data_IF_809902506170
#
_entry.id   IF_809902506170
#
_cell.length_a   1.000
_cell.length_b   1.000
_cell.length_c   1.000
_cell.angle_alpha   90.00
_cell.angle_beta   90.00
_cell.angle_gamma   90.00
#
_symmetry.space_group_name_H-M   'P 1'
#
loop_
_entity.id
_entity.type
_entity.pdbx_description
1 polymer ?
#
# COMPACT_ATOMS: atom_id res chain seq x y z
N UNK A 1 -8.03 -12.00 28.91
CA UNK A 1 -6.38 -12.09 29.10
C UNK A 1 -5.52 -13.08 28.20
N UNK A 2 -5.62 -14.09 28.07
CA UNK A 2 -4.80 -14.65 26.96
C UNK A 2 -5.05 -14.49 25.27
N UNK A 3 -5.96 -13.53 25.23
CA UNK A 3 -6.90 -13.06 23.56
C UNK A 3 -6.14 -12.05 23.60
N UNK A 4 -5.97 -10.99 24.82
CA UNK A 4 -5.05 -9.66 24.87
C UNK A 4 -4.09 -9.58 24.78
N UNK A 5 -2.96 -11.02 25.08
CA UNK A 5 -2.21 -11.18 25.26
C UNK A 5 -1.18 -11.14 24.12
N UNK A 6 -1.90 -12.51 22.73
CA UNK A 6 -2.10 -12.82 21.89
C UNK A 6 -2.36 -11.61 20.87
N UNK A 7 -3.01 -10.78 21.18
CA UNK A 7 -3.35 -9.44 20.38
C UNK A 7 -1.93 -9.01 20.21
N UNK A 8 -1.58 -7.83 21.43
CA UNK A 8 -0.96 -7.19 21.87
C UNK A 8 0.64 -7.82 21.40
N UNK A 9 0.84 -9.07 21.07
CA UNK A 9 2.12 -9.44 20.38
C UNK A 9 1.83 -9.77 19.26
N UNK A 10 0.64 -10.22 18.64
CA UNK A 10 0.78 -10.42 17.01
C UNK A 10 0.87 -9.14 15.92
N UNK A 11 0.20 -8.16 16.79
CA UNK A 11 0.25 -7.16 15.54
C UNK A 11 1.28 -6.31 15.51
N UNK A 12 2.22 -6.09 17.04
CA UNK A 12 3.36 -5.79 16.53
C UNK A 12 4.59 -6.39 15.05
N UNK A 13 3.97 -8.18 16.00
CA UNK A 13 4.97 -8.61 15.01
C UNK A 13 4.50 -8.82 13.49
N UNK A 14 3.43 -8.61 12.85
CA UNK A 14 3.21 -8.54 11.17
C UNK A 14 3.66 -6.94 10.95
N UNK A 15 3.25 -5.95 11.76
CA UNK A 15 3.84 -4.45 11.29
C UNK A 15 5.63 -4.46 10.98
N UNK A 16 6.26 -5.17 12.18
CA UNK A 16 7.75 -5.53 11.88
C UNK A 16 8.41 -6.56 11.15
N UNK A 17 7.62 -7.22 10.93
CA UNK A 17 8.00 -7.99 9.94
C UNK A 17 7.76 -7.39 8.27
N UNK A 18 6.68 -6.88 8.25
CA UNK A 18 6.09 -6.63 6.80
C UNK A 18 7.44 -5.05 6.50
N UNK A 19 7.81 -4.95 7.35
CA UNK A 19 8.90 -3.31 7.78
C UNK A 19 10.28 -3.94 7.39
N UNK A 20 10.57 -5.22 7.62
CA UNK A 20 11.33 -5.85 7.62
C UNK A 20 12.26 -5.90 6.73
N UNK A 21 10.41 -6.56 5.69
CA UNK A 21 11.13 -7.20 4.69
C UNK A 21 10.74 -6.32 3.49
N UNK A 22 10.47 -5.75 3.58
CA UNK A 22 10.76 -3.87 2.32
C UNK A 22 11.86 -3.51 2.40
N UNK A 23 12.24 -2.80 3.79
CA UNK A 23 14.01 -2.69 3.95
C UNK A 23 14.51 -3.26 3.39
N UNK A 24 14.46 -4.53 3.65
CA UNK A 24 15.68 -5.55 2.64
C UNK A 24 15.82 -5.65 1.32
N UNK A 25 14.77 -5.36 1.07
CA UNK A 25 14.16 -5.40 -0.51
C UNK A 25 14.72 -3.97 -0.90
N UNK A 26 14.45 -2.80 -0.37
CA UNK A 26 15.11 -1.54 -0.70
C UNK A 26 16.70 -1.38 -0.46
N UNK A 27 17.05 -1.67 0.26
CA UNK A 27 18.28 -1.97 -0.19
C UNK A 27 19.20 -2.62 -1.01
N UNK A 28 18.33 -3.99 -1.49
CA UNK A 28 18.93 -4.33 -2.78
C UNK A 28 18.61 -4.08 -3.45
N UNK A 29 17.54 -2.69 -3.74
CA UNK A 29 17.55 -2.28 -5.06
C UNK A 29 18.66 -0.93 -4.76
N UNK A 30 18.73 -0.50 -3.96
CA UNK A 30 19.42 0.83 -4.24
C UNK A 30 20.79 0.17 -4.17
N UNK A 31 21.56 -0.93 -3.30
CA UNK A 31 22.87 -1.07 -4.12
C UNK A 31 22.83 -1.62 -5.25
N UNK A 32 22.07 -1.93 -5.86
CA UNK A 32 22.40 -2.81 -7.46
C UNK A 32 22.17 -1.41 -8.70
N UNK A 33 21.93 -0.05 -8.08
CA UNK A 33 21.10 0.40 -9.44
C UNK A 33 21.75 1.72 -8.91
N UNK A 34 22.96 2.37 -9.60
CA UNK A 34 23.64 3.88 -9.23
C UNK A 34 22.58 4.63 -10.64
N UNK A 35 21.65 5.87 -9.65
CA UNK A 35 20.89 6.41 -10.68
C UNK A 35 18.72 6.26 -10.70
N UNK A 36 18.91 5.18 -10.00
CA UNK A 36 17.53 4.79 -9.65
C UNK A 36 16.75 6.12 -9.18
N UNK A 37 15.28 6.43 -9.48
CA UNK A 37 14.81 7.61 -8.73
C UNK A 37 13.32 6.84 -7.93
N UNK A 38 13.56 7.11 -6.89
CA UNK A 38 12.35 6.10 -6.64
C UNK A 38 10.79 7.41 -6.36
N UNK A 39 9.73 6.50 -6.45
CA UNK A 39 8.75 7.16 -6.58
C UNK A 39 8.08 6.80 -5.27
N UNK A 40 7.57 8.17 -4.34
CA UNK A 40 7.33 7.86 -2.91
C UNK A 40 6.04 8.20 -2.50
N UNK A 41 5.28 7.77 -1.95
CA UNK A 41 3.42 7.76 -1.48
C UNK A 41 3.53 9.83 -0.75
N UNK A 42 2.58 10.12 -1.08
CA UNK A 42 1.83 11.16 -0.46
C UNK A 42 2.07 10.85 1.32
N UNK A 43 2.42 11.98 2.10
CA UNK A 43 2.51 11.99 3.79
C UNK A 43 0.78 11.90 4.28
N UNK A 44 -0.24 12.18 3.27
CA UNK A 44 -1.40 12.31 3.48
C UNK A 44 -1.91 10.76 3.96
N UNK A 45 -1.55 9.95 3.41
CA UNK A 45 -1.68 8.58 3.58
C UNK A 45 -1.06 8.34 4.67
N UNK A 46 0.05 8.72 5.43
CA UNK A 46 0.90 8.26 6.57
C UNK A 46 -0.04 8.95 7.78
N UNK A 47 -0.54 10.18 7.28
CA UNK A 47 -1.98 11.02 8.64
C UNK A 47 -2.87 9.83 8.73
N UNK A 48 -3.63 9.84 7.52
CA UNK A 48 -4.94 9.11 7.25
C UNK A 48 -4.60 7.38 8.30
N UNK A 49 -3.38 7.01 7.79
CA UNK A 49 -3.07 5.93 8.73
C UNK A 49 -3.45 5.76 10.32
N UNK A 50 -2.47 7.03 10.37
CA UNK A 50 -2.75 7.02 12.22
C UNK A 50 -3.89 7.67 12.82
N UNK A 51 -4.79 8.54 11.97
CA UNK A 51 -5.64 8.93 11.99
C UNK A 51 -6.93 7.53 12.42
N UNK A 52 -6.77 6.81 12.07
CA UNK A 52 -7.59 5.51 11.79
C UNK A 52 -6.65 4.63 12.99
N UNK A 53 -5.96 4.58 13.09
CA UNK A 53 -5.19 3.86 14.34
C UNK A 53 -5.96 4.58 16.02
N UNK A 54 -5.34 5.86 15.73
CA UNK A 54 -6.10 6.20 17.03
C UNK A 54 -7.66 6.18 17.25
N UNK A 55 -8.40 6.52 16.17
CA UNK A 55 -9.58 6.44 16.51
C UNK A 55 -10.08 4.86 17.02
N UNK A 56 -8.84 3.69 16.33
CA UNK A 56 -9.47 2.34 17.13
C UNK A 56 -9.04 2.19 17.97
N UNK A 57 -7.89 2.90 18.98
CA UNK A 57 -7.31 2.71 20.16
C UNK A 57 -8.25 3.38 21.10
N UNK A 58 -8.93 5.01 20.64
CA UNK A 58 -10.15 5.50 21.35
C UNK A 58 -11.50 4.77 21.54
N UNK A 59 -11.26 3.43 20.75
CA UNK A 59 -12.83 2.91 20.55
C UNK A 59 -12.67 1.51 22.08
N UNK A 60 -11.37 0.93 21.79
CA UNK A 60 -10.64 0.29 22.89
C UNK A 60 -11.07 0.81 23.86
N UNK A 61 -10.30 2.05 24.31
CA UNK A 61 -10.43 2.95 25.99
C UNK A 61 -11.19 2.85 26.29
N UNK A 62 -12.64 3.39 25.26
CA UNK A 62 -14.00 3.90 25.30
C UNK A 62 -14.90 2.10 26.45
N UNK A 63 -14.70 1.06 25.15
CA UNK A 63 -14.78 0.22 25.58
C UNK A 63 -14.39 -0.84 27.19
N UNK A 64 -13.24 -0.09 27.55
CA UNK A 64 -12.59 -1.02 28.64
C UNK A 64 -12.95 0.33 30.02
N UNK A 65 -13.17 1.56 29.60
CA UNK A 65 -13.90 2.59 30.62
C UNK A 65 -14.97 2.68 30.97
N UNK A 66 -16.30 1.92 29.84
CA UNK A 66 -17.60 1.73 30.26
C UNK A 66 -17.67 0.50 30.64
N UNK A 67 -17.00 -0.53 31.30
CA UNK A 67 -16.97 -1.80 31.55
C UNK A 67 -18.19 -2.22 30.59
N UNK A 68 -17.63 -2.39 29.53
CA UNK A 68 -18.67 -2.78 28.05
C UNK A 68 -18.77 -4.27 28.30
N UNK A 69 -19.87 -4.68 29.74
CA UNK A 69 -20.54 -6.00 30.16
C UNK A 69 -21.21 -6.14 28.84
N UNK A 70 -21.01 -6.49 28.03
CA UNK A 70 -21.55 -6.97 26.87
C UNK A 70 -22.57 -8.59 27.44
N UNK A 71 -23.24 -7.85 28.47
CA UNK A 71 -23.75 -9.03 29.45
C UNK A 71 -24.82 -9.89 29.04
N UNK A 72 -25.46 -10.72 29.31
CA UNK A 72 -25.91 -11.63 29.03
C UNK A 72 -27.49 -11.22 28.27
N UNK A 73 -27.59 -10.26 28.22
CA UNK A 73 -28.82 -9.45 27.62
C UNK A 73 -28.44 -8.96 26.50
N UNK A 74 -27.38 -8.74 26.19
CA UNK A 74 -26.63 -7.90 24.69
C UNK A 74 -27.06 -9.04 23.37
N UNK A 75 -27.36 -8.68 22.34
CA UNK A 75 -28.48 -9.24 21.15
C UNK A 75 -26.44 -9.57 20.48
N UNK A 76 -26.42 -10.87 20.60
CA UNK A 76 -25.45 -11.28 19.96
C UNK A 76 -25.20 -10.72 18.23
N UNK A 77 -25.88 -10.27 17.60
CA UNK A 77 -26.31 -9.01 16.47
C UNK A 77 -25.05 -7.88 16.70
N UNK A 78 -25.47 -7.42 17.74
CA UNK A 78 -24.67 -6.29 18.56
C UNK A 78 -23.15 -6.53 18.61
N UNK A 79 -22.87 -7.60 19.49
CA UNK A 79 -21.75 -8.23 19.21
C UNK A 79 -20.45 -8.88 18.12
N UNK A 80 -21.25 -9.10 16.83
CA UNK A 80 -20.92 -9.48 15.73
C UNK A 80 -20.17 -8.06 15.32
N UNK A 81 -21.32 -7.39 15.22
CA UNK A 81 -21.31 -5.94 14.54
C UNK A 81 -20.44 -4.80 15.25
N UNK A 82 -20.14 -4.95 16.44
CA UNK A 82 -18.60 -4.40 16.98
C UNK A 82 -17.25 -5.19 16.43
N UNK A 83 -17.27 -6.17 16.79
CA UNK A 83 -16.28 -7.21 16.43
C UNK A 83 -15.60 -6.78 14.25
N UNK A 84 -16.82 -7.09 13.65
CA UNK A 84 -16.40 -6.51 12.44
C UNK A 84 -15.98 -5.14 11.86
N UNK A 85 -16.79 -4.10 13.06
CA UNK A 85 -16.65 -2.89 12.68
C UNK A 85 -14.85 -2.82 13.29
N UNK A 86 -14.63 -3.24 14.45
CA UNK A 86 -13.37 -3.21 15.25
C UNK A 86 -12.31 -3.99 14.19
N UNK A 87 -12.79 -4.91 13.93
CA UNK A 87 -11.54 -5.84 12.54
C UNK A 87 -11.37 -4.78 11.20
N UNK A 88 -12.63 -4.11 10.71
CA UNK A 88 -12.40 -3.30 9.48
C UNK A 88 -11.63 -2.24 10.09
N UNK A 89 -11.54 -1.06 10.93
CA UNK A 89 -10.40 -0.27 11.58
C UNK A 89 -9.17 -0.85 11.67
N UNK A 90 -9.07 -2.07 12.69
CA UNK A 90 -8.06 -2.11 12.61
C UNK A 90 -7.41 -2.92 10.90
N UNK A 91 -8.09 -3.39 10.59
CA UNK A 91 -7.38 -3.85 8.66
C UNK A 91 -7.44 -2.42 8.10
N UNK A 92 -8.03 -1.26 8.19
CA UNK A 92 -7.93 0.13 7.50
C UNK A 92 -6.35 0.54 8.16
N UNK A 93 -6.29 0.21 9.52
CA UNK A 93 -4.80 0.75 9.85
C UNK A 93 -3.80 0.44 9.00
N UNK A 94 -3.56 -1.36 9.55
CA UNK A 94 -2.28 -1.49 8.59
C UNK A 94 -2.40 -1.63 7.35
N UNK A 95 -3.43 -1.96 6.54
CA UNK A 95 -3.03 -1.91 5.37
C UNK A 95 -2.88 -0.41 4.98
N UNK A 96 -3.27 1.19 5.25
CA UNK A 96 -2.70 2.09 4.46
C UNK A 96 -1.49 2.49 5.34
N UNK A 97 -1.18 2.32 6.75
CA UNK A 97 0.13 2.12 7.17
C UNK A 97 1.31 1.46 6.19
N UNK A 98 0.92 -0.01 6.46
CA UNK A 98 2.17 -0.66 5.27
C UNK A 98 2.05 -0.20 4.14
N UNK A 99 0.92 0.32 3.55
CA UNK A 99 1.01 1.25 2.08
C UNK A 99 1.66 2.17 2.17
N UNK A 100 1.93 3.19 2.88
CA UNK A 100 2.75 4.23 2.93
C UNK A 100 3.64 4.31 2.88
N UNK A 101 4.51 2.86 3.94
CA UNK A 101 5.64 3.08 4.22
C UNK A 101 6.05 2.15 3.49
N UNK A 102 6.05 0.92 3.03
CA UNK A 102 6.18 -0.14 2.16
C UNK A 102 6.21 0.23 0.23
N UNK A 103 4.87 1.25 -0.06
CA UNK A 103 5.12 0.79 -0.81
C UNK A 103 5.68 2.00 -2.26
N UNK A 104 6.71 1.38 -2.38
CA UNK A 104 7.34 1.91 -3.22
C UNK A 104 7.51 2.02 -4.89
N UNK A 105 8.13 3.09 -5.85
CA UNK A 105 8.32 2.85 -7.65
C UNK A 105 10.11 3.14 -7.69
N UNK A 106 10.75 2.50 -7.68
CA UNK A 106 11.91 2.06 -8.34
C UNK A 106 11.96 2.08 -9.87
N UNK A 107 12.78 3.66 -10.36
CA UNK A 107 12.52 3.64 -12.04
C UNK A 107 14.08 3.34 -12.07
N UNK A 108 14.70 2.01 -12.33
CA UNK A 108 16.29 2.21 -13.26
C UNK A 108 15.87 2.44 -14.35
N UNK A 109 17.36 2.30 -15.09
CA UNK A 109 17.56 2.15 -16.71
C UNK A 109 16.88 1.49 -17.94
N UNK A 110 16.99 0.08 -16.95
CA UNK A 110 16.23 -0.63 -17.93
C UNK A 110 15.08 -1.41 -17.43
N UNK A 111 14.87 -1.32 -16.46
CA UNK A 111 13.56 -1.88 -15.71
C UNK A 111 13.07 -1.24 -14.54
N UNK A 112 11.60 -1.27 -14.34
CA UNK A 112 11.20 -0.76 -13.55
C UNK A 112 10.38 -1.78 -12.06
N UNK A 113 10.62 -1.66 -10.72
CA UNK A 113 10.10 -2.36 -9.63
C UNK A 113 9.34 -1.89 -9.08
N UNK A 114 8.46 -2.37 -8.27
CA UNK A 114 7.03 -1.93 -7.94
C UNK A 114 6.91 -2.91 -6.54
N UNK A 115 7.34 -2.21 -5.33
CA UNK A 115 7.13 -2.78 -4.21
C UNK A 115 5.56 -2.48 -3.26
N UNK A 116 5.05 -3.24 -3.52
CA UNK A 116 3.57 -3.60 -2.93
C UNK A 116 3.39 -3.36 -1.21
N UNK A 117 2.16 -3.04 -1.03
CA UNK A 117 2.00 -2.65 0.44
C UNK A 117 2.97 -3.58 1.46
N UNK A 118 2.28 -4.83 1.24
CA UNK A 118 2.75 -6.23 2.13
C UNK A 118 4.05 -6.95 1.52
N UNK A 119 4.92 -5.98 1.35
CA UNK A 119 6.95 -5.64 0.82
C UNK A 119 7.04 -6.63 -0.38
N UNK A 120 6.32 -7.19 -0.91
CA UNK A 120 6.07 -8.25 -2.57
C UNK A 120 6.61 -6.73 -3.08
N UNK A 121 7.75 -7.49 -4.31
CA UNK A 121 8.44 -6.60 -5.42
C UNK A 121 8.03 -7.21 -6.57
N UNK A 122 7.93 -6.78 -7.98
CA UNK A 122 7.44 -6.93 -8.80
C UNK A 122 8.33 -6.28 -9.63
N UNK A 123 9.27 -7.09 -10.85
CA UNK A 123 10.07 -6.22 -11.86
C UNK A 123 9.48 -6.32 -13.11
N UNK A 124 9.80 -5.34 -14.09
CA UNK A 124 9.15 -5.72 -15.60
C UNK A 124 10.60 -5.01 -16.02
N UNK A 125 11.33 -5.24 -17.40
CA UNK A 125 11.83 -4.40 -18.12
C UNK A 125 11.18 -3.91 -19.18
N UNK A 126 11.82 -2.40 -19.46
CA UNK A 126 10.83 -1.68 -19.94
C UNK A 126 10.86 -2.25 -21.64
N UNK A 127 12.01 -3.14 -22.41
CA UNK A 127 11.09 -3.33 -23.52
C UNK A 127 10.26 -4.29 -23.33
N UNK A 128 10.39 -5.06 -22.70
CA UNK A 128 9.35 -6.12 -22.23
C UNK A 128 7.82 -5.05 -22.33
N UNK A 129 7.28 -4.37 -21.54
CA UNK A 129 6.31 -3.76 -21.15
C UNK A 129 5.29 -4.11 -22.81
N UNK A 130 4.52 -4.63 -22.82
CA UNK A 130 3.34 -4.96 -24.40
C UNK A 130 2.58 -3.68 -24.05
N UNK A 131 1.56 -3.30 -23.22
CA UNK A 131 0.31 -2.31 -23.30
C UNK A 131 0.68 -1.86 -21.47
N UNK A 132 0.36 -0.26 -21.76
CA UNK A 132 -0.17 -0.23 -20.54
C UNK A 132 -1.53 1.02 -20.22
N UNK A 133 -2.47 0.80 -18.86
CA UNK A 133 -3.60 1.54 -18.80
C UNK A 133 -3.55 2.31 -17.79
N UNK A 134 -3.94 3.58 -18.03
CA UNK A 134 -4.67 4.33 -16.27
C UNK A 134 -6.00 3.37 -16.14
N UNK A 135 -6.17 3.00 -14.96
CA UNK A 135 -7.34 2.94 -13.89
C UNK A 135 -8.04 3.76 -13.67
N UNK A 136 -9.08 4.29 -14.05
CA UNK A 136 -9.65 5.44 -13.62
C UNK A 136 -10.31 5.10 -12.11
N UNK A 137 -10.44 3.88 -12.26
CA UNK A 137 -11.64 3.56 -10.41
C UNK A 137 -10.51 3.22 -9.50
N UNK A 138 -9.23 2.66 -9.72
CA UNK A 138 -8.11 2.68 -8.52
C UNK A 138 -7.16 3.09 -8.65
N UNK A 139 -7.34 4.58 -9.44
CA UNK A 139 -6.17 5.90 -10.04
C UNK A 139 -4.95 5.17 -9.40
N UNK A 140 -4.71 4.20 -10.76
CA UNK A 140 -3.49 3.54 -10.83
C UNK A 140 -3.08 3.20 -12.37
N UNK A 141 -1.68 3.21 -12.51
CA UNK A 141 -1.31 2.79 -13.97
C UNK A 141 -0.90 1.29 -13.62
N UNK A 142 -1.33 0.25 -14.62
CA UNK A 142 -0.86 -0.58 -15.25
C UNK A 142 -0.11 -0.81 -16.17
N UNK A 143 0.65 -1.68 -15.82
CA UNK A 143 2.01 -1.76 -16.74
C UNK A 143 1.79 -3.62 -17.29
N UNK A 144 1.72 -4.25 -18.59
CA UNK A 144 1.82 -5.58 -18.53
C UNK A 144 2.75 -5.97 -19.84
N UNK A 145 3.36 -6.90 -19.21
CA UNK A 145 4.70 -7.56 -19.79
C UNK A 145 3.99 -8.30 -20.61
N UNK A 146 5.51 -9.10 -21.55
CA UNK A 146 4.60 -9.65 -22.62
C UNK A 146 4.59 -11.27 -22.26
N UNK A 147 5.21 -11.60 -20.88
CA UNK A 147 5.25 -12.65 -20.18
C UNK A 147 3.81 -12.96 -19.44
N UNK A 148 2.93 -12.33 -19.32
CA UNK A 148 1.64 -11.72 -18.87
C UNK A 148 1.98 -11.30 -17.41
N UNK A 149 3.28 -10.87 -16.55
CA UNK A 149 3.28 -10.00 -15.52
C UNK A 149 2.68 -9.08 -15.71
N UNK A 150 2.35 -8.74 -14.70
CA UNK A 150 1.61 -6.96 -14.54
C UNK A 150 2.12 -6.61 -13.09
N UNK A 151 2.56 -4.84 -13.10
CA UNK A 151 2.39 -3.87 -12.37
C UNK A 151 1.57 -2.97 -12.09
N UNK A 152 1.36 -2.59 -10.86
CA UNK A 152 0.23 -1.49 -10.58
C UNK A 152 1.35 -0.30 -9.88
N UNK A 153 0.95 1.09 -10.77
CA UNK A 153 1.78 2.15 -9.86
C UNK A 153 0.75 3.05 -9.54
N UNK A 154 0.59 3.33 -8.12
CA UNK A 154 0.01 4.45 -7.82
C UNK A 154 -0.23 5.55 -8.52
N UNK A 155 -1.04 6.33 -8.92
CA UNK A 155 -1.42 7.73 -10.11
C UNK A 155 -1.14 8.63 -8.30
N UNK A 156 -1.30 8.68 -6.69
CA UNK A 156 -0.83 9.28 -6.31
C UNK A 156 0.52 9.61 -5.69
N UNK A 157 1.46 8.35 -6.20
CA UNK A 157 3.07 9.04 -5.80
C UNK A 157 3.66 10.54 -6.95
N UNK A 158 4.49 10.28 -5.62
CA UNK A 158 5.55 12.12 -6.14
C UNK A 158 6.19 11.41 -7.06
N UNK A 159 6.56 12.19 -8.20
CA UNK A 159 7.58 11.80 -9.07
C UNK A 159 7.31 11.35 -10.48
N UNK A 160 6.13 10.97 -10.23
CA UNK A 160 4.90 10.37 -11.76
C UNK A 160 5.97 10.68 -13.51
N UNK A 161 6.00 12.21 -12.74
CA UNK A 161 6.56 12.74 -14.40
C UNK A 161 7.79 12.18 -14.73
N UNK A 162 8.68 11.67 -13.87
CA UNK A 162 10.01 11.21 -13.59
C UNK A 162 9.92 9.67 -14.85
N UNK A 163 8.42 8.90 -13.99
CA UNK A 163 8.13 7.57 -14.88
C UNK A 163 7.56 7.43 -16.00
N UNK A 164 7.17 8.92 -16.73
CA UNK A 164 6.13 9.10 -18.16
C UNK A 164 7.84 9.42 -18.72
N UNK A 165 8.34 9.98 -18.55
CA UNK A 165 9.87 10.68 -19.26
C UNK A 165 10.50 9.69 -19.76
N UNK A 166 10.51 8.48 -18.93
CA UNK A 166 11.28 7.07 -19.19
C UNK A 166 10.57 6.26 -19.92
N UNK A 167 9.06 5.84 -19.85
CA UNK A 167 8.07 4.97 -20.30
C UNK A 167 8.16 5.60 -21.89
N UNK A 168 8.19 7.37 -22.13
CA UNK A 168 8.04 8.23 -23.66
C UNK A 168 9.78 7.78 -24.05
N UNK A 169 10.51 7.50 -23.32
CA UNK A 169 12.14 6.39 -23.86
C UNK A 169 11.85 5.70 -24.38
N UNK A 170 11.37 4.71 -24.30
CA UNK A 170 11.36 3.13 -24.06
C UNK A 170 9.93 2.71 -25.50
N UNK A 171 8.85 3.42 -24.90
CA UNK A 171 7.43 3.14 -25.52
C UNK A 171 6.90 4.38 -25.45
N UNK A 172 7.12 5.29 -26.54
CA UNK A 172 5.86 6.54 -26.52
C UNK A 172 4.68 6.87 -27.01
N UNK A 173 4.35 5.51 -27.64
CA UNK A 173 2.46 5.67 -27.96
C UNK A 173 1.80 4.59 -26.65
N UNK A 174 2.93 4.60 -26.00
CA UNK A 174 1.92 3.79 -23.89
C UNK A 174 1.52 5.26 -23.35
N UNK A 175 2.35 6.28 -23.21
CA UNK A 175 2.61 7.53 -22.52
C UNK A 175 0.92 8.11 -22.73
N UNK A 176 0.40 8.05 -23.61
CA UNK A 176 -1.53 8.61 -23.67
C UNK A 176 -2.11 7.78 -23.24
N UNK A 177 -1.68 6.87 -23.29
CA UNK A 177 -2.97 5.34 -22.01
C UNK A 177 -2.51 5.94 -20.47
N UNK A 178 -1.55 5.85 -20.52
CA UNK A 178 -1.06 6.27 -18.94
C UNK A 178 -1.39 8.14 -18.38
N UNK A 179 -1.41 8.93 -19.15
CA UNK A 179 -2.08 9.64 -18.59
C UNK A 179 -3.21 9.63 -18.03
N UNK A 180 -3.38 10.73 -17.12
CA UNK A 180 -5.06 10.80 -16.50
C UNK A 180 -5.91 11.14 -17.61
N UNK A 181 -7.14 11.29 -18.18
CA UNK A 181 -7.78 12.07 -18.69
C UNK A 181 -8.19 13.35 -17.89
N UNK A 182 -7.87 14.27 -18.59
CA UNK A 182 -8.38 15.35 -18.22
C UNK A 182 -10.00 15.54 -18.41
N UNK A 183 -10.48 15.15 -17.71
CA UNK A 183 -11.78 15.46 -17.48
C UNK A 183 -12.17 17.02 -17.15
N UNK A 184 -12.67 18.15 -18.29
CA UNK A 184 -12.91 19.12 -18.35
C UNK A 184 -14.55 19.35 -17.03
#
# INVERSE_FOLDING_TARGET
>A
MLADILISLILPSITIWTFARARKKENSFENTQHGVKILKNHILFAILGYCIGLIFVFFIGLGYYFNWDMGQDSSWLLILFSALLMASLFYGFLYITNYYHNHKVYIGENKISVINAWGKAKTINWDEIKDAEFDKTRHEIRLYAQDGTSVCISGLLYGLAAFHAKLAKHKPYLVARTLRPQTW
#
